data_IF_743317193055
#
_entry.id   IF_743317193055
#
_cell.length_a   1.000
_cell.length_b   1.000
_cell.length_c   1.000
_cell.angle_alpha   90.00
_cell.angle_beta   90.00
_cell.angle_gamma   90.00
#
_symmetry.space_group_name_H-M   'P 1'
#
loop_
_entity.id
_entity.type
_entity.pdbx_description
1 polymer ?
#
# COMPACT_ATOMS: atom_id res chain seq x y z
N UNK A 1 -8.51 11.98 -4.03
CA UNK A 1 -8.50 10.72 -2.72
C UNK A 1 -7.43 10.74 -2.68
N UNK A 2 -7.27 9.65 -1.06
CA UNK A 2 -6.34 9.05 -1.11
C UNK A 2 -4.99 8.51 -1.63
N UNK A 3 -5.47 7.28 -2.43
CA UNK A 3 -5.05 6.71 -3.57
C UNK A 3 -4.44 8.00 -4.73
N UNK A 4 -4.86 8.82 -4.83
CA UNK A 4 -3.66 10.14 -5.92
C UNK A 4 -3.01 11.07 -5.16
N UNK A 5 -3.20 11.29 -3.85
CA UNK A 5 -2.42 12.32 -2.86
C UNK A 5 -1.03 11.36 -2.99
N UNK A 6 -1.39 9.71 -2.68
CA UNK A 6 -0.16 9.29 -2.54
C UNK A 6 0.76 8.53 -3.34
N UNK A 7 0.35 8.36 -4.85
CA UNK A 7 0.38 8.59 -6.38
C UNK A 7 1.38 9.35 -6.53
N UNK A 8 0.66 10.78 -6.05
CA UNK A 8 1.85 12.01 -6.48
C UNK A 8 2.86 11.91 -5.70
N UNK A 9 2.82 11.42 -4.39
CA UNK A 9 3.94 11.43 -3.42
C UNK A 9 4.81 11.03 -3.68
N UNK A 10 4.19 9.34 -4.45
CA UNK A 10 5.24 9.03 -5.17
C UNK A 10 6.07 8.89 -6.66
N UNK A 11 5.26 9.75 -7.08
CA UNK A 11 6.06 10.25 -8.54
C UNK A 11 6.95 11.23 -8.26
N UNK A 12 6.54 11.86 -6.80
CA UNK A 12 6.95 13.23 -6.55
C UNK A 12 8.96 12.89 -5.86
N UNK A 13 9.26 11.58 -4.64
CA UNK A 13 10.59 11.30 -4.38
C UNK A 13 10.11 9.73 -3.96
N UNK A 14 10.18 9.10 -5.57
CA UNK A 14 10.27 7.52 -5.30
C UNK A 14 10.99 7.02 -4.33
N UNK A 15 12.40 7.23 -4.46
CA UNK A 15 13.04 6.69 -3.62
C UNK A 15 13.54 7.38 -2.31
N UNK A 16 12.73 7.90 -1.56
CA UNK A 16 12.82 8.75 -0.52
C UNK A 16 12.21 7.10 0.27
N UNK A 17 12.40 6.95 1.77
CA UNK A 17 11.68 6.31 2.73
C UNK A 17 10.44 7.06 3.34
N UNK A 18 9.51 5.78 2.91
CA UNK A 18 8.08 5.89 3.48
C UNK A 18 7.41 5.14 4.69
N UNK A 19 8.19 4.54 5.11
CA UNK A 19 7.44 3.83 6.16
C UNK A 19 8.64 2.86 6.74
N UNK A 20 8.87 2.97 8.08
CA UNK A 20 10.16 2.48 8.56
C UNK A 20 9.19 1.22 9.82
N UNK A 21 9.52 -0.27 9.91
CA UNK A 21 8.88 -0.96 11.07
C UNK A 21 9.61 -1.98 10.93
N UNK A 22 9.97 -2.51 12.45
CA UNK A 22 10.49 -3.12 12.85
C UNK A 22 12.00 -3.96 11.81
N UNK A 23 12.54 -2.65 11.75
CA UNK A 23 14.12 -2.68 10.96
C UNK A 23 14.14 -2.87 9.54
N UNK A 24 12.75 -3.06 9.41
CA UNK A 24 12.63 -2.49 7.73
C UNK A 24 12.03 -1.58 7.23
N UNK A 25 12.87 -0.68 6.55
CA UNK A 25 12.76 0.12 5.82
C UNK A 25 12.38 0.26 3.89
N UNK A 26 11.65 0.81 3.78
CA UNK A 26 10.08 0.80 2.61
C UNK A 26 10.68 2.11 1.64
N UNK A 27 11.60 2.37 0.24
CA UNK A 27 11.28 3.22 -0.25
C UNK A 27 9.46 3.47 -0.78
N UNK A 28 8.96 4.94 -0.96
CA UNK A 28 7.96 5.07 -1.60
C UNK A 28 7.57 4.24 -2.80
N UNK A 29 8.48 3.83 -3.70
CA UNK A 29 8.39 2.97 -4.82
C UNK A 29 8.07 1.65 -4.95
N UNK A 30 8.71 1.17 -3.74
CA UNK A 30 8.62 -0.44 -2.64
C UNK A 30 7.81 -0.32 -2.34
N UNK A 31 6.76 0.31 -1.91
CA UNK A 31 5.63 0.58 -0.89
C UNK A 31 4.61 0.24 -1.90
N UNK A 32 4.65 1.58 -2.98
CA UNK A 32 3.57 1.44 -4.06
C UNK A 32 3.69 0.01 -4.92
N UNK A 33 4.65 -0.71 -4.97
CA UNK A 33 4.58 -1.90 -5.76
C UNK A 33 4.19 -2.69 -4.96
N UNK A 34 4.22 -2.51 -3.72
CA UNK A 34 3.85 -4.31 -2.88
C UNK A 34 2.05 -3.78 -2.63
N UNK A 35 1.94 -2.57 -2.61
CA UNK A 35 0.47 -1.99 -2.33
C UNK A 35 -0.67 -2.49 -3.39
N UNK A 36 0.39 -1.68 -4.67
CA UNK A 36 -0.91 -2.75 -6.77
C UNK A 36 -0.72 -3.69 -6.34
N UNK A 37 0.48 -4.66 -6.24
CA UNK A 37 0.53 -6.03 -6.16
C UNK A 37 -0.50 -6.83 -5.08
N UNK A 38 -0.83 -6.16 -3.92
CA UNK A 38 -2.04 -6.77 -3.28
C UNK A 38 -3.69 -6.36 -3.76
N UNK A 39 -3.50 -5.15 -4.13
CA UNK A 39 -4.54 -4.47 -4.75
C UNK A 39 -5.14 -5.75 -5.84
N UNK A 40 -4.44 -5.64 -6.92
CA UNK A 40 -4.79 -6.60 -8.22
C UNK A 40 -4.82 -8.15 -7.77
N UNK A 41 -4.45 -8.64 -6.49
CA UNK A 41 -4.46 -10.02 -6.33
C UNK A 41 -6.05 -9.90 -5.62
N UNK A 42 -6.55 -8.68 -4.47
CA UNK A 42 -8.05 -8.56 -4.14
C UNK A 42 -8.91 -8.52 -5.87
N UNK A 43 -8.69 -7.64 -6.61
CA UNK A 43 -9.15 -7.89 -7.52
C UNK A 43 -9.39 -9.28 -8.38
N UNK A 44 -8.37 -9.78 -8.66
CA UNK A 44 -8.49 -10.97 -8.79
C UNK A 44 -9.30 -12.23 -8.09
N UNK A 45 -9.67 -11.44 -7.14
CA UNK A 45 -10.39 -12.21 -6.22
C UNK A 45 -12.08 -11.78 -6.44
N UNK A 46 -12.16 -10.56 -7.08
CA UNK A 46 -13.62 -10.24 -7.11
C UNK A 46 -14.16 -9.02 -6.62
N UNK A 47 -12.67 -8.65 -5.38
CA UNK A 47 -13.14 -6.99 -4.86
C UNK A 47 -13.08 -6.15 -6.04
N UNK A 48 -14.42 -5.25 -6.12
CA UNK A 48 -14.04 -3.71 -6.81
C UNK A 48 -15.44 -2.85 -5.67
N UNK A 49 -15.34 -2.17 -6.40
CA UNK A 49 -15.90 -0.38 -5.49
C UNK A 49 -17.12 -0.69 -4.55
N UNK A 50 -16.92 -0.19 -3.51
CA UNK A 50 -17.74 -0.28 -2.05
C UNK A 50 -18.07 -1.61 -1.42
N UNK A 51 -16.92 -2.35 -1.73
CA UNK A 51 -16.63 -4.02 -1.10
C UNK A 51 -15.53 -4.03 -0.03
N UNK A 52 -16.57 -3.70 1.06
CA UNK A 52 -15.74 -3.62 2.36
C UNK A 52 -14.32 -5.34 2.57
N UNK A 53 -13.52 -4.87 2.64
CA UNK A 53 -12.08 -5.52 2.98
C UNK A 53 -11.67 -5.72 4.51
N UNK A 54 -11.76 -6.77 5.09
CA UNK A 54 -11.65 -6.75 6.41
C UNK A 54 -10.01 -7.04 6.78
N UNK A 55 -9.54 -6.35 7.64
CA UNK A 55 -7.73 -5.86 7.92
C UNK A 55 -7.59 -6.56 9.32
N UNK A 56 -6.97 -7.28 9.76
CA UNK A 56 -6.69 -7.97 11.24
C UNK A 56 -5.46 -8.54 11.27
N UNK A 57 -4.38 -7.79 10.92
CA UNK A 57 -2.89 -7.27 11.50
C UNK A 57 -2.44 -6.67 12.48
N UNK A 58 -1.55 -7.00 13.27
CA UNK A 58 -0.34 -5.49 14.20
C UNK A 58 -0.27 -4.83 12.92
N UNK A 59 0.90 -4.00 13.76
CA UNK A 59 0.96 -2.77 12.99
C UNK A 59 2.68 -3.51 12.46
N UNK A 60 2.43 -3.39 11.01
CA UNK A 60 3.87 -3.69 10.14
C UNK A 60 3.49 -2.89 9.13
N UNK A 61 4.73 -3.61 8.43
CA UNK A 61 4.64 -3.38 6.61
C UNK A 61 3.68 -3.40 5.83
N UNK A 62 2.68 -4.97 5.97
CA UNK A 62 1.60 -5.37 5.92
C UNK A 62 0.62 -4.69 6.06
N UNK A 63 0.27 -4.19 7.24
CA UNK A 63 -0.96 -3.51 7.66
C UNK A 63 -0.84 -2.37 6.76
N UNK A 64 0.21 -1.72 6.53
CA UNK A 64 0.16 -0.51 5.71
C UNK A 64 -0.08 -0.33 4.29
N UNK A 65 0.37 -1.66 4.26
CA UNK A 65 0.33 -1.83 2.73
C UNK A 65 -0.87 -2.65 2.12
N UNK A 66 -2.07 -3.29 3.27
CA UNK A 66 -3.61 -3.81 3.29
C UNK A 66 -3.68 -2.35 3.41
N UNK A 67 -3.65 -0.89 3.65
CA UNK A 67 -4.58 -0.01 3.52
C UNK A 67 -4.68 0.76 2.37
N UNK A 68 -3.64 0.95 1.64
CA UNK A 68 -2.85 1.39 0.31
C UNK A 68 -3.79 0.44 -0.83
N UNK A 69 -3.88 -0.79 -0.60
CA UNK A 69 -4.03 -1.22 -2.06
C UNK A 69 -5.46 -1.92 -2.33
#
# INVERSE_FOLDING_TARGET
>A
TLPEAFAAQVAATPDAVALVSAGEELTYRELNVRANRFAHALIARGVGPERVVAVALPRSVESVVAVLG
#
